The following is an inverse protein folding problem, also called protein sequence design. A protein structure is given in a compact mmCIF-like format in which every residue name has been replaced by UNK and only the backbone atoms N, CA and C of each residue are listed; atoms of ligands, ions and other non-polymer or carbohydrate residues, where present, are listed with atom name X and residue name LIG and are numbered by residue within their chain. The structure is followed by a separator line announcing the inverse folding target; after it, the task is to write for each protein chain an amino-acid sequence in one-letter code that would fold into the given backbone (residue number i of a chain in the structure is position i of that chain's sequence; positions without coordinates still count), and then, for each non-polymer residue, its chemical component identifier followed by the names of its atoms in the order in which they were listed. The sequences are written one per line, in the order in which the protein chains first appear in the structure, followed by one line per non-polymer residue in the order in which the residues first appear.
data_IF_036108559730
#
_entry.id   IF_036108559730
#
_cell.length_a   1.000
_cell.length_b   1.000
_cell.length_c   1.000
_cell.angle_alpha   90.00
_cell.angle_beta   90.00
_cell.angle_gamma   90.00
#
_symmetry.space_group_name_H-M   'P 1'
#
loop_
_entity.id
_entity.type
_entity.pdbx_description
1 polymer ?
#
# COMPACT_ATOMS: atom_id res chain seq x y z
N UNK A 1 18.75 1.86 -29.99
CA UNK A 1 18.43 1.64 -28.67
C UNK A 1 19.70 2.38 -28.15
N UNK A 2 19.56 3.42 -27.14
CA UNK A 2 20.78 4.13 -26.86
C UNK A 2 20.76 4.05 -25.32
N UNK A 3 21.54 3.28 -25.07
CA UNK A 3 22.01 3.25 -22.99
C UNK A 3 21.98 4.24 -22.30
N UNK A 4 21.85 5.42 -22.39
CA UNK A 4 22.16 6.47 -21.50
C UNK A 4 20.51 6.69 -20.92
N UNK A 5 19.72 6.57 -21.98
CA UNK A 5 18.23 7.02 -21.95
C UNK A 5 17.64 5.30 -21.34
N UNK A 6 17.66 4.64 -21.73
CA UNK A 6 17.44 2.84 -21.01
C UNK A 6 17.75 3.19 -19.09
N UNK A 7 18.93 3.81 -19.16
CA UNK A 7 19.46 4.17 -17.70
C UNK A 7 18.67 5.19 -16.77
N UNK A 8 18.67 6.00 -17.46
CA UNK A 8 18.01 7.08 -17.04
C UNK A 8 16.13 7.17 -17.14
N UNK A 9 15.84 6.62 -17.83
CA UNK A 9 14.61 5.93 -17.89
C UNK A 9 13.78 5.02 -16.42
N UNK A 10 15.22 3.48 -16.50
CA UNK A 10 14.87 2.83 -15.09
C UNK A 10 15.17 3.13 -13.75
N UNK A 11 15.94 4.04 -14.08
CA UNK A 11 16.26 5.08 -12.57
C UNK A 11 15.10 6.30 -12.00
N UNK A 12 14.28 6.48 -13.28
CA UNK A 12 13.16 7.34 -12.95
C UNK A 12 11.71 6.41 -12.79
N UNK A 13 11.57 5.40 -13.11
CA UNK A 13 11.07 3.95 -13.10
C UNK A 13 10.64 3.40 -11.67
N UNK A 14 11.96 3.49 -11.45
CA UNK A 14 12.00 2.87 -9.78
C UNK A 14 11.36 3.93 -8.81
N UNK A 15 11.91 5.81 -9.00
CA UNK A 15 11.31 6.27 -8.17
C UNK A 15 9.65 6.50 -8.20
N UNK A 16 9.42 6.17 -9.69
CA UNK A 16 8.00 6.21 -9.84
C UNK A 16 7.26 4.89 -9.02
N UNK A 17 7.57 3.46 -9.30
CA UNK A 17 7.04 2.61 -8.58
C UNK A 17 7.32 2.88 -6.73
N UNK A 18 8.02 3.49 -6.59
CA UNK A 18 8.15 3.58 -5.05
C UNK A 18 6.98 4.14 -4.68
N UNK A 19 6.59 5.85 -5.45
CA UNK A 19 5.79 7.02 -4.58
C UNK A 19 4.14 6.40 -5.71
N UNK A 20 4.20 5.65 -6.71
CA UNK A 20 3.07 5.55 -6.61
C UNK A 20 2.66 4.19 -5.63
N UNK A 21 3.43 2.98 -5.37
CA UNK A 21 3.32 2.38 -3.94
C UNK A 21 2.86 3.36 -2.76
N UNK A 22 3.42 3.84 -2.15
CA UNK A 22 3.58 5.11 -0.89
C UNK A 22 1.98 5.63 -1.29
N UNK A 23 1.56 5.76 -2.56
CA UNK A 23 0.36 6.70 -2.33
C UNK A 23 -0.59 6.22 -2.32
N UNK A 24 -0.16 4.84 -2.70
CA UNK A 24 -1.81 4.03 -2.58
C UNK A 24 -1.95 3.66 -1.26
N UNK A 25 -1.13 2.96 -0.45
CA UNK A 25 -1.31 2.94 0.78
C UNK A 25 -1.55 4.15 1.80
N UNK A 26 -0.88 5.30 1.65
CA UNK A 26 -1.43 6.26 2.16
C UNK A 26 -2.64 7.07 2.12
N UNK A 27 -3.33 6.71 0.71
CA UNK A 27 -5.09 6.91 0.30
C UNK A 27 -6.00 5.77 1.01
N UNK A 28 -5.44 4.74 1.36
CA UNK A 28 -6.16 3.69 1.92
C UNK A 28 -5.78 4.58 3.80
N UNK A 29 -4.89 4.80 4.30
CA UNK A 29 -5.22 5.12 5.11
C UNK A 29 -5.48 6.70 5.40
N UNK A 30 -5.62 7.47 4.73
CA UNK A 30 -6.57 9.00 4.27
C UNK A 30 -7.38 8.53 4.53
N UNK A 31 -8.14 7.39 4.20
CA UNK A 31 -9.10 7.09 4.41
C UNK A 31 -10.15 6.75 5.68
N UNK A 32 -9.14 6.18 6.57
CA UNK A 32 -9.76 5.62 7.72
C UNK A 32 -10.01 6.95 8.62
N UNK A 33 -9.20 8.10 8.50
CA UNK A 33 -9.24 9.10 9.12
C UNK A 33 -10.26 10.01 8.55
N UNK A 34 -10.78 9.83 7.46
CA UNK A 34 -11.50 11.18 6.57
C UNK A 34 -12.75 11.49 7.63
N UNK A 35 -12.75 11.95 8.35
CA UNK A 35 -13.79 12.80 9.19
C UNK A 35 -14.51 13.95 8.79
N UNK A 36 -14.12 14.07 7.40
CA UNK A 36 -14.47 15.59 7.15
C UNK A 36 -16.08 15.09 6.43
N UNK A 37 -15.88 13.46 6.30
CA UNK A 37 -17.02 13.33 4.95
C UNK A 37 -18.33 11.88 6.18
N UNK A 38 -17.79 11.33 7.24
CA UNK A 38 -18.49 10.51 8.30
C UNK A 38 -17.70 10.61 9.53
N UNK A 39 -18.93 10.51 10.37
CA UNK A 39 -18.84 10.58 11.56
C UNK A 39 -17.65 10.25 12.56
N UNK A 40 -16.30 10.76 12.77
CA UNK A 40 -15.00 10.18 13.23
C UNK A 40 -14.94 10.42 14.84
N UNK A 41 -13.29 10.42 14.78
CA UNK A 41 -13.04 10.52 16.19
C UNK A 41 -13.52 11.72 17.24
N UNK A 42 -13.18 12.69 16.44
CA UNK A 42 -13.80 14.33 16.69
C UNK A 42 -15.48 14.00 17.04
N UNK A 43 -16.41 13.66 16.41
CA UNK A 43 -17.99 13.79 16.94
C UNK A 43 -17.93 12.30 18.14
N UNK A 44 -17.39 11.61 18.12
CA UNK A 44 -17.41 10.24 19.06
C UNK A 44 -17.34 11.17 20.28
N UNK A 45 -16.04 11.43 20.35
CA UNK A 45 -15.28 12.02 21.45
C UNK A 45 -16.12 12.85 22.62
N UNK A 46 -16.55 14.14 21.38
CA UNK A 46 -17.46 15.28 21.55
C UNK A 46 -18.75 14.41 22.59
N UNK A 47 -19.37 13.68 21.62
CA UNK A 47 -20.41 13.04 22.15
C UNK A 47 -20.29 12.39 23.55
N UNK A 48 -18.92 11.44 24.14
CA UNK A 48 -18.84 11.55 25.29
C UNK A 48 -18.61 12.12 26.15
N UNK A 49 -17.72 13.17 25.92
CA UNK A 49 -17.53 14.21 26.48
C UNK A 49 -18.43 15.01 27.20
N UNK A 50 -19.60 15.35 26.02
CA UNK A 50 -21.00 16.06 26.61
C UNK A 50 -21.57 15.20 27.58
N UNK A 51 -21.97 13.77 27.29
CA UNK A 51 -22.76 12.86 28.01
C UNK A 51 -21.89 13.02 29.52
N UNK A 52 -20.66 12.62 29.80
CA UNK A 52 -20.01 13.14 30.68
C UNK A 52 -19.92 14.45 31.57
N UNK A 53 -20.04 15.74 31.05
CA UNK A 53 -20.68 17.24 31.40
C UNK A 53 -21.88 16.97 31.97
N UNK A 54 -23.32 15.97 31.63
CA UNK A 54 -24.49 15.85 31.99
C UNK A 54 -24.42 14.99 33.43
N UNK A 55 -23.85 14.28 33.08
CA UNK A 55 -23.32 12.77 34.40
C UNK A 55 -22.88 13.78 35.32
N UNK A 56 -22.01 14.59 35.05
CA UNK A 56 -21.42 15.72 36.21
C UNK A 56 -22.68 16.54 37.18
N UNK A 57 -23.40 16.91 36.24
CA UNK A 57 -25.01 17.50 36.91
C UNK A 57 -26.71 16.93 37.35
N UNK A 58 -26.51 15.54 36.26
CA UNK A 58 -27.40 14.51 37.80
C UNK A 58 -26.88 13.35 37.58
N UNK A 59 -26.02 13.06 38.74
CA UNK A 59 -25.25 11.89 38.70
C UNK A 59 -26.14 10.45 39.28
N UNK A 60 -27.11 11.20 39.97
CA UNK A 60 -28.04 9.77 40.70
C UNK A 60 -28.60 9.24 38.99
N UNK A 61 -29.47 10.15 38.16
CA UNK A 61 -29.40 9.40 36.68
C UNK A 61 -29.47 8.07 36.84
N UNK A 62 -29.84 7.24 36.44
CA UNK A 62 -29.75 5.79 35.57
C UNK A 62 -29.72 6.10 33.76
N UNK A 63 -30.74 7.19 32.89
CA UNK A 63 -30.65 7.44 31.46
C UNK A 63 -29.74 7.87 31.29
N UNK A 64 -28.89 9.04 31.98
CA UNK A 64 -27.36 9.58 32.06
C UNK A 64 -26.32 8.83 32.22
N UNK A 65 -26.68 7.96 33.14
CA UNK A 65 -25.40 7.08 33.35
C UNK A 65 -25.13 5.53 31.84
N UNK A 66 -26.62 5.85 31.65
CA UNK A 66 -26.44 4.44 30.29
C UNK A 66 -26.44 5.55 29.14
N UNK A 67 -26.36 6.09 29.09
CA UNK A 67 -25.79 7.48 27.54
C UNK A 67 -24.31 7.28 27.89
N UNK A 68 -23.95 7.82 28.91
CA UNK A 68 -22.07 7.88 29.07
C UNK A 68 -21.67 6.52 29.03
N UNK A 69 -22.10 5.22 29.16
CA UNK A 69 -22.15 3.79 28.85
C UNK A 69 -21.95 3.74 27.48
N UNK A 70 -22.84 4.54 26.95
CA UNK A 70 -23.11 3.94 25.26
C UNK A 70 -22.07 4.92 24.43
N UNK A 71 -22.11 5.91 24.63
CA UNK A 71 -20.90 6.75 23.91
C UNK A 71 -19.40 6.25 24.15
N UNK A 72 -19.40 6.01 25.32
CA UNK A 72 -17.76 4.72 26.03
C UNK A 72 -17.60 4.15 24.74
N UNK A 73 -18.96 3.33 24.76
CA UNK A 73 -18.44 1.84 23.81
C UNK A 73 -18.36 2.43 22.46
N UNK A 74 -19.03 3.38 21.91
CA UNK A 74 -19.02 3.90 20.33
C UNK A 74 -17.77 4.34 19.91
N UNK A 75 -17.06 5.14 21.09
CA UNK A 75 -15.57 5.49 20.81
C UNK A 75 -14.76 4.83 21.17
N UNK A 76 -14.74 3.41 22.13
CA UNK A 76 -14.00 2.07 21.67
C UNK A 76 -14.63 1.46 20.64
N UNK A 77 -14.79 1.06 20.16
CA UNK A 77 -15.49 0.11 18.43
C UNK A 77 -15.17 1.30 17.38
N UNK A 78 -14.80 2.33 17.63
CA UNK A 78 -13.95 3.12 16.57
C UNK A 78 -12.79 3.32 16.86
N UNK A 79 -11.87 3.15 18.13
CA UNK A 79 -10.30 2.73 17.95
C UNK A 79 -10.70 1.33 17.32
N UNK A 80 -11.31 0.34 18.02
CA UNK A 80 -10.99 -0.84 17.52
C UNK A 80 -10.82 -1.27 15.67
N UNK A 81 -12.31 -0.08 15.20
CA UNK A 81 -12.27 -0.25 14.08
C UNK A 81 -11.17 0.28 12.86
N UNK A 82 -10.79 1.25 13.48
CA UNK A 82 -9.02 2.22 12.71
C UNK A 82 -8.10 1.48 13.11
N UNK A 83 -7.83 0.43 14.14
CA UNK A 83 -6.76 -0.52 14.58
C UNK A 83 -6.93 -2.12 13.73
N UNK A 84 -8.04 -2.25 13.16
CA UNK A 84 -8.54 -3.43 12.53
C UNK A 84 -8.13 -2.72 11.19
N UNK A 85 -8.72 -2.18 10.71
CA UNK A 85 -8.52 -1.60 8.87
C UNK A 85 -6.79 -1.32 9.04
N UNK A 86 -5.56 -0.34 9.81
CA UNK A 86 -4.64 0.01 9.92
C UNK A 86 -3.54 -1.63 9.87
N UNK A 87 -4.39 -2.71 10.28
CA UNK A 87 -3.74 -3.93 10.55
C UNK A 87 -3.73 -4.71 8.98
N UNK A 88 -5.20 -4.77 8.64
CA UNK A 88 -5.19 -5.44 7.36
C UNK A 88 -5.03 -4.39 6.04
N UNK A 89 -4.59 -3.21 6.88
CA UNK A 89 -3.67 -2.34 5.33
C UNK A 89 -1.88 -3.21 5.31
N UNK A 90 -1.59 -3.10 6.77
CA UNK A 90 -0.07 -3.94 7.03
C UNK A 90 0.01 -5.26 6.52
N UNK A 91 -1.33 -6.26 6.70
CA UNK A 91 -0.89 -7.28 5.88
C UNK A 91 -1.05 -7.47 4.55
N UNK A 92 -1.60 -6.51 4.42
CA UNK A 92 -1.82 -6.47 2.57
C UNK A 92 -0.78 -5.87 2.10
N UNK A 93 -0.04 -4.63 2.60
CA UNK A 93 1.50 -4.69 2.22
C UNK A 93 2.59 -5.55 2.32
N UNK A 94 2.60 -6.58 3.50
CA UNK A 94 3.13 -7.81 3.68
C UNK A 94 3.05 -8.63 2.61
N UNK A 95 1.64 -8.81 2.44
CA UNK A 95 1.59 -9.83 1.21
C UNK A 95 1.97 -9.46 -0.28
N UNK A 96 1.30 -8.48 -0.41
CA UNK A 96 2.17 -7.64 -1.78
C UNK A 96 3.61 -7.15 -1.83
N UNK A 97 4.51 -7.50 -0.97
CA UNK A 97 6.01 -7.60 -0.51
C UNK A 97 6.45 -9.06 -1.28
N UNK A 98 5.86 -9.90 -0.91
CA UNK A 98 6.13 -11.71 -1.32
C UNK A 98 5.65 -11.10 -2.54
N UNK A 99 4.53 -10.90 -3.29
CA UNK A 99 4.42 -11.18 -4.80
C UNK A 99 5.04 -10.44 -5.74
N UNK A 100 5.82 -9.46 -5.08
CA UNK A 100 7.03 -8.78 -5.70
C UNK A 100 8.08 -9.23 -5.75
N UNK A 101 8.44 -9.96 -4.56
CA UNK A 101 9.45 -10.74 -4.35
C UNK A 101 9.74 -11.57 -5.53
N UNK A 102 8.43 -12.73 -5.86
CA UNK A 102 8.30 -13.45 -6.75
C UNK A 102 7.85 -12.96 -8.01
N UNK A 103 7.35 -12.01 -8.58
CA UNK A 103 7.74 -11.49 -9.90
C UNK A 103 9.35 -10.97 -10.31
N UNK A 104 9.86 -10.41 -8.91
CA UNK A 104 11.32 -10.52 -9.45
C UNK A 104 11.98 -11.26 -9.68
N UNK A 105 11.53 -13.06 -9.03
CA UNK A 105 12.61 -14.07 -9.44
C UNK A 105 12.11 -14.20 -10.65
N UNK A 106 10.54 -14.16 -10.85
CA UNK A 106 10.18 -14.85 -12.37
C UNK A 106 11.16 -13.92 -13.09
N UNK A 107 10.95 -12.69 -13.20
CA UNK A 107 12.05 -11.86 -14.26
C UNK A 107 13.60 -12.35 -14.16
N UNK A 108 14.26 -12.44 -13.41
CA UNK A 108 15.61 -12.67 -13.38
C UNK A 108 15.86 -14.22 -14.24
N UNK A 109 15.04 -14.72 -13.48
CA UNK A 109 14.88 -16.22 -14.50
C UNK A 109 14.50 -15.88 -15.63
N UNK A 110 13.61 -15.65 -16.12
CA UNK A 110 13.31 -15.43 -17.65
C UNK A 110 14.58 -14.38 -18.45
N UNK A 111 15.08 -13.34 -17.98
CA UNK A 111 16.51 -12.44 -18.35
C UNK A 111 17.52 -13.50 -18.61
N UNK A 112 17.57 -14.04 -17.56
CA UNK A 112 18.56 -15.71 -17.27
C UNK A 112 18.42 -16.36 -18.66
N UNK A 113 17.19 -16.70 -18.88
CA UNK A 113 17.02 -18.11 -20.36
C UNK A 113 17.36 -17.03 -21.68
N UNK A 114 16.78 -15.95 -21.61
CA UNK A 114 17.17 -14.99 -22.51
C UNK A 114 18.14 -14.89 -22.70
N UNK A 115 19.49 -14.44 -21.84
CA UNK A 115 20.41 -14.27 -22.29
C UNK A 115 21.32 -15.20 -23.11
N UNK A 116 20.80 -16.77 -22.31
CA UNK A 116 21.34 -18.17 -22.77
C UNK A 116 21.01 -18.10 -24.28
N UNK A 117 19.89 -17.60 -24.59
CA UNK A 117 19.10 -17.62 -25.96
C UNK A 117 19.86 -17.09 -26.60
N UNK A 118 20.32 -15.45 -26.59
CA UNK A 118 20.82 -14.39 -27.05
C UNK A 118 22.20 -15.61 -27.57
N UNK A 119 23.14 -15.71 -26.31
CA UNK A 119 24.75 -16.20 -26.63
C UNK A 119 24.49 -16.98 -27.59
N UNK A 120 23.78 -18.13 -27.24
CA UNK A 120 23.54 -19.02 -28.35
C UNK A 120 23.40 -18.87 -29.81
N UNK A 121 22.67 -18.10 -30.18
CA UNK A 121 22.09 -17.45 -31.39
C UNK A 121 23.60 -16.93 -31.65
N UNK A 122 23.73 -15.74 -31.39
CA UNK A 122 25.12 -15.13 -31.42
C UNK A 122 26.34 -15.87 -31.91
N UNK A 123 26.80 -16.72 -30.86
CA UNK A 123 28.26 -17.63 -31.28
C UNK A 123 27.80 -17.91 -33.20
N UNK A 124 26.46 -18.76 -33.40
CA UNK A 124 26.91 -19.47 -34.37
C UNK A 124 26.35 -18.32 -35.78
N UNK A 125 26.53 -17.02 -35.55
CA UNK A 125 26.54 -16.34 -36.48
C UNK A 125 25.16 -15.11 -36.97
N UNK A 126 24.31 -16.08 -35.94
CA UNK A 126 23.30 -14.90 -36.07
C UNK A 126 22.91 -13.45 -35.43
N UNK A 127 21.87 -12.97 -35.75
CA UNK A 127 21.35 -12.01 -34.94
C UNK A 127 20.19 -11.78 -34.01
N UNK A 128 20.57 -11.63 -32.46
CA UNK A 128 19.26 -11.73 -31.72
C UNK A 128 18.72 -11.29 -31.41
N UNK A 129 18.03 -10.14 -31.78
CA UNK A 129 17.58 -8.89 -31.97
C UNK A 129 15.65 -8.59 -31.03
N UNK A 130 15.35 -9.77 -31.14
CA UNK A 130 13.74 -9.70 -30.84
C UNK A 130 13.81 -9.96 -29.43
N UNK A 131 14.92 -11.39 -29.48
CA UNK A 131 15.59 -11.73 -27.85
C UNK A 131 15.69 -10.41 -26.90
N UNK A 132 16.79 -9.46 -27.55
CA UNK A 132 17.64 -8.67 -26.70
C UNK A 132 16.49 -7.52 -26.26
N UNK A 133 15.61 -7.38 -27.44
CA UNK A 133 14.28 -6.46 -27.11
C UNK A 133 13.51 -6.88 -25.74
N UNK A 134 12.93 -7.98 -25.61
CA UNK A 134 12.23 -8.86 -24.68
C UNK A 134 12.94 -9.03 -23.60
N UNK A 135 13.91 -9.12 -23.53
CA UNK A 135 15.02 -8.97 -22.19
C UNK A 135 15.12 -7.75 -21.57
N UNK A 136 14.91 -6.57 -23.14
CA UNK A 136 15.38 -5.15 -22.06
C UNK A 136 13.96 -5.13 -21.81
N UNK A 137 12.82 -5.20 -22.34
CA UNK A 137 11.60 -4.91 -21.35
C UNK A 137 11.26 -5.33 -19.89
N UNK A 138 11.71 -6.70 -19.94
CA UNK A 138 12.09 -7.31 -18.56
C UNK A 138 12.59 -6.31 -18.10
N UNK A 139 13.73 -6.30 -18.19
CA UNK A 139 14.72 -5.51 -17.18
C UNK A 139 13.76 -3.92 -17.09
N UNK A 140 12.87 -3.56 -17.92
CA UNK A 140 12.13 -2.09 -17.31
C UNK A 140 10.87 -1.93 -16.82
N UNK A 141 10.49 -3.31 -17.07
CA UNK A 141 9.08 -3.87 -16.12
C UNK A 141 10.26 -4.58 -14.39
N UNK A 142 11.38 -4.79 -14.53
CA UNK A 142 11.34 -5.29 -13.45
C UNK A 142 12.23 -3.46 -12.55
N UNK A 143 12.82 -2.66 -13.12
CA UNK A 143 12.66 -1.38 -12.57
C UNK A 143 11.68 -1.01 -12.05
N UNK A 144 10.36 -0.97 -12.23
CA UNK A 144 9.31 -0.56 -11.61
C UNK A 144 9.13 -0.72 -10.42
N UNK A 145 9.79 -2.06 -9.82
CA UNK A 145 9.35 -3.12 -9.14
C UNK A 145 10.78 -2.38 -8.01
N UNK A 146 12.07 -2.32 -8.53
CA UNK A 146 13.41 -2.31 -8.09
C UNK A 146 14.42 -2.13 -8.81
#
# INVERSE_FOLDING_TARGET
RDEYYDIKFRNNNTIYGEYSNKMHYMTEIENYFNEVSVEGFTTSYNSLYDSLHELTKNPSSSAVRTQVKNYATTLTEYFHSVSQNLKATQEGCNFEVGNMVDKINSYAQQISSLTKQINTLEIRGGTANDLRDERNRLVDELSEIV
#
